data_IF_843192133454
#
_entry.id   IF_843192133454
#
_cell.length_a   1.000
_cell.length_b   1.000
_cell.length_c   1.000
_cell.angle_alpha   90.00
_cell.angle_beta   90.00
_cell.angle_gamma   90.00
#
_symmetry.space_group_name_H-M   'P 1'
#
loop_
_entity.id
_entity.type
_entity.pdbx_description
1 polymer ?
#
# COMPACT_ATOMS: atom_id res chain seq x y z
N UNK A 1 0.36 40.58 9.72
CA UNK A 1 -0.15 38.71 9.49
C UNK A 1 0.63 38.45 8.84
N UNK A 2 0.97 36.74 8.71
CA UNK A 2 1.60 35.72 8.10
C UNK A 2 0.56 35.38 6.68
N UNK A 3 1.38 35.71 5.77
CA UNK A 3 0.06 35.85 4.48
C UNK A 3 0.09 34.74 3.90
N UNK A 4 -1.49 34.03 4.16
CA UNK A 4 -2.02 32.90 3.32
C UNK A 4 -2.29 32.68 1.71
N UNK A 5 -1.47 31.32 1.48
CA UNK A 5 -1.25 31.19 -0.10
C UNK A 5 -2.09 29.68 -0.65
N UNK A 6 -2.91 29.61 -1.66
CA UNK A 6 -3.19 28.63 -1.97
C UNK A 6 -2.18 27.40 -1.90
N UNK A 7 -2.72 26.34 -1.27
CA UNK A 7 -1.88 24.87 -1.32
C UNK A 7 -1.76 24.52 -2.21
N UNK A 8 -2.48 24.69 -3.92
CA UNK A 8 -1.62 24.14 -4.85
C UNK A 8 -0.90 24.62 -5.32
N UNK A 9 -0.41 26.11 -5.07
CA UNK A 9 1.18 26.56 -5.36
C UNK A 9 2.06 26.15 -4.38
N UNK A 10 1.78 25.34 -3.35
CA UNK A 10 3.38 24.75 -2.95
C UNK A 10 3.16 22.77 -3.16
N UNK A 11 4.89 22.60 -3.14
CA UNK A 11 5.01 21.56 -3.54
C UNK A 11 5.35 20.61 -2.18
N UNK A 12 5.71 19.34 -2.67
CA UNK A 12 5.99 18.65 -1.49
C UNK A 12 7.32 19.29 -0.66
N UNK A 13 8.07 20.14 -0.88
CA UNK A 13 9.07 20.69 -0.39
C UNK A 13 8.90 21.81 0.22
N UNK A 14 7.54 21.74 0.36
CA UNK A 14 6.99 23.35 0.45
C UNK A 14 7.79 24.48 0.18
N UNK A 15 7.99 24.74 -1.35
CA UNK A 15 8.50 25.62 -1.79
C UNK A 15 7.20 26.09 -2.97
N UNK A 16 7.16 27.36 -2.88
CA UNK A 16 6.41 28.23 -3.22
C UNK A 16 6.13 28.29 -4.70
N UNK A 17 5.32 28.21 -5.98
CA UNK A 17 5.54 28.65 -7.13
C UNK A 17 5.24 29.70 -7.24
N UNK A 18 6.64 30.80 -6.99
CA UNK A 18 6.11 32.33 -6.97
C UNK A 18 5.34 33.16 -8.46
N UNK A 19 5.51 32.11 -9.93
CA UNK A 19 4.72 33.07 -10.82
C UNK A 19 3.43 32.66 -10.44
N UNK A 20 3.06 31.15 -10.29
CA UNK A 20 1.40 30.92 -10.27
C UNK A 20 1.11 32.20 -8.47
N UNK A 21 1.88 32.49 -7.97
CA UNK A 21 1.30 33.17 -7.08
C UNK A 21 1.16 34.52 -7.55
N UNK A 22 2.41 35.44 -8.27
CA UNK A 22 2.12 36.39 -8.68
C UNK A 22 1.25 36.93 -9.36
N UNK A 23 0.97 35.90 -10.32
CA UNK A 23 -0.50 35.92 -11.38
C UNK A 23 -2.13 35.60 -10.30
N UNK A 24 -1.95 35.43 -9.03
CA UNK A 24 -2.94 34.84 -8.88
C UNK A 24 -4.01 36.12 -8.09
N UNK A 25 -3.19 37.47 -7.61
CA UNK A 25 -3.85 38.38 -7.27
C UNK A 25 -2.88 39.62 -7.91
N UNK A 26 -3.88 40.41 -7.97
CA UNK A 26 -3.56 42.01 -8.55
C UNK A 26 -2.13 42.58 -7.62
N UNK A 27 -2.45 42.84 -6.30
CA UNK A 27 -1.56 42.69 -5.39
C UNK A 27 -0.39 42.57 -5.32
N UNK A 28 -0.02 41.24 -6.17
CA UNK A 28 0.91 40.43 -5.67
C UNK A 28 1.80 40.18 -7.09
N UNK A 29 1.48 41.13 -8.15
CA UNK A 29 2.09 41.28 -9.79
C UNK A 29 3.79 41.90 -9.20
N UNK A 30 3.35 42.16 -8.62
CA UNK A 30 4.89 43.27 -8.39
C UNK A 30 5.53 42.89 -7.15
N UNK A 31 5.74 41.95 -6.43
CA UNK A 31 5.63 41.27 -5.30
C UNK A 31 7.13 40.87 -5.68
N UNK A 32 8.39 41.26 -4.50
CA UNK A 32 9.78 40.61 -4.95
C UNK A 32 9.81 39.54 -3.71
N UNK A 33 10.53 38.26 -3.97
CA UNK A 33 10.68 37.37 -3.27
C UNK A 33 12.42 37.25 -3.09
N UNK A 34 12.69 36.77 -1.61
CA UNK A 34 14.11 36.62 -1.19
C UNK A 34 14.46 35.15 -0.77
N UNK A 35 14.73 34.55 -1.74
CA UNK A 35 14.96 32.76 -1.85
C UNK A 35 16.08 32.21 -0.54
N UNK A 36 15.96 31.55 -0.13
CA UNK A 36 16.58 30.56 0.60
C UNK A 36 18.16 31.24 0.80
N UNK A 37 18.66 30.88 -0.67
CA UNK A 37 19.85 30.97 -0.80
C UNK A 37 20.39 32.75 -0.91
N UNK A 38 19.51 33.32 -0.56
CA UNK A 38 19.73 35.04 -0.95
C UNK A 38 19.67 35.48 -2.46
N UNK A 39 18.91 34.92 -2.90
CA UNK A 39 18.89 35.65 -4.61
C UNK A 39 17.49 36.38 -4.35
N UNK A 40 17.44 37.54 -4.89
CA UNK A 40 16.09 38.25 -5.15
C UNK A 40 15.41 37.76 -6.47
N UNK A 41 14.53 37.66 -6.35
CA UNK A 41 13.36 37.02 -7.52
C UNK A 41 12.23 38.43 -7.64
N UNK A 42 12.55 39.40 -8.96
CA UNK A 42 11.82 40.57 -8.78
C UNK A 42 11.17 40.50 -10.29
N UNK A 43 10.16 41.35 -10.11
CA UNK A 43 8.96 41.56 -11.14
C UNK A 43 9.98 41.48 -12.58
N UNK A 44 9.31 40.56 -13.36
CA UNK A 44 10.13 40.39 -15.07
C UNK A 44 11.24 39.94 -15.10
N UNK A 45 12.16 39.42 -14.16
CA UNK A 45 13.23 39.02 -14.07
C UNK A 45 12.78 37.25 -15.20
N UNK A 46 13.59 37.23 -16.22
CA UNK A 46 13.17 35.72 -16.73
C UNK A 46 13.82 34.69 -15.52
N UNK A 47 12.97 33.37 -15.31
CA UNK A 47 13.58 32.54 -14.96
C UNK A 47 15.45 31.86 -15.24
N UNK A 48 16.29 32.85 -14.74
CA UNK A 48 17.26 32.34 -15.78
C UNK A 48 17.77 30.89 -14.71
N UNK A 49 17.82 29.71 -15.79
CA UNK A 49 17.34 28.32 -15.30
C UNK A 49 19.08 28.11 -14.53
N UNK A 50 19.06 28.05 -13.36
CA UNK A 50 20.12 27.89 -12.64
C UNK A 50 18.85 27.66 -11.26
N UNK A 51 19.24 26.17 -11.13
CA UNK A 51 18.71 25.69 -9.35
C UNK A 51 19.86 26.41 -8.90
N UNK A 52 18.64 27.36 -7.45
CA UNK A 52 19.73 27.70 -6.41
C UNK A 52 18.88 28.19 -5.21
N UNK A 53 17.68 29.22 -5.58
CA UNK A 53 16.73 29.65 -4.19
C UNK A 53 15.28 29.18 -4.73
N UNK A 54 14.89 28.18 -3.37
CA UNK A 54 13.43 28.20 -3.40
C UNK A 54 13.00 29.64 -2.50
N UNK A 55 11.52 30.11 -2.56
CA UNK A 55 10.94 30.49 -1.70
C UNK A 55 10.13 29.51 -0.55
N UNK A 56 10.78 29.19 0.62
CA UNK A 56 9.90 27.95 1.20
C UNK A 56 8.79 28.75 2.33
N UNK A 57 8.24 27.91 2.52
CA UNK A 57 6.77 28.46 3.38
C UNK A 57 6.10 27.44 4.45
N UNK A 58 5.46 27.53 5.81
CA UNK A 58 5.10 26.46 6.26
C UNK A 58 4.09 25.97 5.96
N UNK A 59 3.32 24.63 6.29
CA UNK A 59 2.04 24.07 6.28
C UNK A 59 1.39 24.57 7.73
N UNK A 60 0.34 24.92 7.70
CA UNK A 60 -0.14 24.85 8.95
C UNK A 60 -1.78 23.72 8.49
N UNK A 61 -1.91 22.51 10.07
CA UNK A 61 -2.49 21.48 9.50
C UNK A 61 -3.90 22.22 10.60
N UNK A 62 -4.71 22.55 9.78
CA UNK A 62 -6.01 23.49 10.30
C UNK A 62 -7.35 22.48 9.36
N UNK A 63 -8.48 23.26 10.17
CA UNK A 63 -9.79 23.02 9.30
C UNK A 63 -9.94 23.53 8.08
N UNK A 64 -9.98 22.33 6.67
CA UNK A 64 -10.14 23.02 5.60
C UNK A 64 -11.19 23.81 4.78
N UNK A 65 -10.93 24.97 4.66
CA UNK A 65 -11.72 26.58 4.57
C UNK A 65 -11.50 26.98 2.91
N UNK A 66 -12.33 27.61 2.19
CA UNK A 66 -12.13 28.35 1.14
C UNK A 66 -11.62 29.47 1.67
N UNK A 67 -11.52 30.10 2.69
CA UNK A 67 -10.99 31.57 3.21
C UNK A 67 -9.69 31.04 3.64
N UNK A 68 -9.08 30.14 3.70
CA UNK A 68 -8.06 29.68 3.96
C UNK A 68 -6.82 29.41 3.15
N UNK A 69 -7.85 29.36 2.19
CA UNK A 69 -6.87 28.78 0.47
C UNK A 69 -6.24 27.26 0.85
N UNK A 70 -6.35 26.04 1.93
CA UNK A 70 -6.27 25.04 2.27
C UNK A 70 -6.80 23.81 1.47
N UNK A 71 -8.42 24.15 0.98
CA UNK A 71 -8.97 23.49 -0.04
C UNK A 71 -7.90 22.54 -0.65
N UNK A 72 -8.42 21.37 -1.00
CA UNK A 72 -7.90 20.48 -1.93
C UNK A 72 -9.46 19.95 -3.20
N UNK A 73 -9.04 19.71 -3.77
CA UNK A 73 -10.04 19.87 -4.98
C UNK A 73 -10.09 18.43 -4.83
N UNK A 74 -11.39 16.72 -4.87
CA UNK A 74 -11.27 15.78 -5.21
C UNK A 74 -11.29 15.77 -6.24
N UNK A 75 -11.46 16.37 -7.14
CA UNK A 75 -11.18 16.44 -8.68
C UNK A 75 -9.94 16.04 -9.31
N UNK A 76 -9.27 17.26 -9.02
CA UNK A 76 -7.63 17.05 -9.29
C UNK A 76 -7.06 15.52 -8.63
N UNK A 77 -7.57 15.25 -7.66
CA UNK A 77 -6.80 13.82 -7.39
C UNK A 77 -7.45 12.74 -7.89
N UNK A 78 -8.71 12.55 -7.99
CA UNK A 78 -9.18 11.71 -8.72
C UNK A 78 -8.83 11.67 -10.15
N UNK A 79 -8.45 12.83 -11.06
CA UNK A 79 -8.02 12.75 -12.35
C UNK A 79 -6.32 12.16 -12.42
N UNK A 80 -5.78 12.68 -11.55
CA UNK A 80 -3.95 12.52 -11.28
C UNK A 80 -3.95 10.83 -10.98
N UNK A 81 -4.50 10.55 -10.03
CA UNK A 81 -4.68 8.98 -9.05
C UNK A 81 -5.85 8.17 -9.26
N UNK A 82 -6.95 8.21 -9.77
CA UNK A 82 -7.92 7.68 -9.86
C UNK A 82 -8.97 7.86 -8.76
N UNK A 83 -10.08 7.65 -8.14
CA UNK A 83 -11.26 7.01 -7.26
C UNK A 83 -10.69 6.16 -6.35
N UNK A 84 -10.22 5.26 -6.43
CA UNK A 84 -9.58 4.09 -6.18
C UNK A 84 -8.61 4.71 -4.81
N UNK A 85 -8.17 5.17 -5.65
CA UNK A 85 -7.29 5.74 -5.04
C UNK A 85 -7.39 7.05 -3.50
N UNK A 86 -8.05 8.05 -3.64
CA UNK A 86 -8.53 8.81 -3.51
C UNK A 86 -9.40 7.82 -2.23
N UNK A 87 -10.63 7.09 -1.96
CA UNK A 87 -11.13 6.17 -1.45
C UNK A 87 -10.29 5.70 -0.32
N UNK A 88 -9.37 4.70 -1.13
CA UNK A 88 -8.53 4.05 0.12
C UNK A 88 -7.75 5.04 0.61
N UNK A 89 -6.93 5.92 0.24
CA UNK A 89 -6.17 6.77 1.12
C UNK A 89 -6.96 7.39 2.45
N UNK A 90 -8.30 7.69 2.24
CA UNK A 90 -9.07 8.73 3.37
C UNK A 90 -9.19 7.41 4.43
N UNK A 91 -9.42 6.69 4.00
CA UNK A 91 -9.69 5.16 4.55
C UNK A 91 -8.23 4.86 5.46
N UNK A 92 -7.32 4.76 5.30
CA UNK A 92 -5.92 4.42 5.19
C UNK A 92 -5.34 5.68 6.19
N UNK A 93 -5.98 7.14 6.41
CA UNK A 93 -5.36 7.92 6.57
C UNK A 93 -5.13 8.31 8.20
N UNK A 94 -6.04 7.03 8.72
CA UNK A 94 -6.17 6.91 10.64
C UNK A 94 -7.62 6.20 10.81
N UNK A 95 -7.77 6.16 12.06
CA UNK A 95 -9.36 5.93 12.44
C UNK A 95 -10.17 6.69 12.49
N UNK A 96 -11.51 5.80 11.88
CA UNK A 96 -12.89 6.64 11.41
C UNK A 96 -13.10 7.64 12.13
N UNK A 97 -13.03 7.86 13.25
CA UNK A 97 -13.53 8.75 14.40
C UNK A 97 -12.86 10.09 14.50
N UNK A 98 -11.64 9.96 14.20
CA UNK A 98 -10.38 10.62 14.53
C UNK A 98 -10.06 12.02 13.49
N UNK A 99 -9.89 12.98 13.66
CA UNK A 99 -9.73 14.31 12.65
C UNK A 99 -8.14 13.51 12.62
N UNK A 100 -8.13 13.69 11.11
CA UNK A 100 -7.08 13.52 9.78
C UNK A 100 -6.74 14.81 9.74
N UNK A 101 -5.39 14.90 9.67
CA UNK A 101 -4.44 15.97 8.74
C UNK A 101 -4.85 15.46 7.39
N UNK A 102 -4.89 16.26 6.19
CA UNK A 102 -4.29 15.58 4.72
C UNK A 102 -3.07 15.76 4.64
N UNK A 103 -2.32 14.59 3.90
CA UNK A 103 -1.67 15.08 3.69
C UNK A 103 -0.62 14.23 2.52
N UNK A 104 -0.91 15.01 1.41
CA UNK A 104 -0.75 14.40 -0.02
C UNK A 104 0.32 13.56 -0.25
N UNK A 105 1.49 13.40 0.58
CA UNK A 105 2.44 12.32 0.68
C UNK A 105 2.07 11.12 0.60
N UNK A 106 0.77 11.13 1.29
CA UNK A 106 0.54 9.30 1.93
C UNK A 106 -0.58 9.02 -0.12
N UNK A 107 -1.10 9.49 -0.60
CA UNK A 107 -1.84 9.15 -1.69
C UNK A 107 -0.95 8.73 -2.68
N UNK A 108 0.31 8.98 -3.18
CA UNK A 108 1.47 8.21 -3.83
C UNK A 108 1.40 6.79 -3.39
N UNK A 109 1.58 6.58 -2.26
CA UNK A 109 2.12 5.02 -1.18
C UNK A 109 0.89 4.46 -1.90
N UNK A 110 -0.60 5.09 -1.51
CA UNK A 110 -2.03 4.27 -1.80
C UNK A 110 -1.81 4.00 -3.19
N UNK A 111 -1.41 4.85 -4.08
CA UNK A 111 -1.31 4.44 -5.66
C UNK A 111 -0.69 3.88 -6.17
N UNK A 112 0.94 3.61 -5.04
CA UNK A 112 1.65 2.78 -5.47
C UNK A 112 0.97 1.24 -5.24
N UNK A 113 0.68 1.22 -4.14
CA UNK A 113 -0.46 0.07 -3.85
C UNK A 113 -0.86 -1.02 -4.75
N UNK A 114 -1.71 0.22 -5.18
CA UNK A 114 -2.56 -0.69 -6.41
C UNK A 114 -2.37 -0.65 -7.84
N UNK A 115 -0.93 0.13 -7.95
CA UNK A 115 -0.45 -0.30 -9.18
C UNK A 115 0.79 -1.76 -8.93
N UNK A 116 0.76 -2.36 -7.20
CA UNK A 116 1.22 -3.48 -7.23
C UNK A 116 -0.24 -4.41 -7.11
N UNK A 117 -1.11 -4.34 -6.85
CA UNK A 117 -2.17 -5.22 -6.78
C UNK A 117 -2.21 -5.45 -8.26
N UNK A 118 -2.58 -4.35 -9.06
CA UNK A 118 -2.45 -4.67 -10.43
C UNK A 118 -1.77 -5.72 -11.26
N UNK A 119 -0.41 -5.84 -11.15
CA UNK A 119 0.68 -6.64 -11.16
C UNK A 119 0.60 -7.95 -10.93
N UNK A 120 0.23 -7.73 -9.34
CA UNK A 120 0.37 -9.74 -8.80
C UNK A 120 -1.13 -10.30 -9.86
N UNK A 121 -1.54 -9.33 -10.52
CA UNK A 121 -2.75 -10.32 -11.58
C UNK A 121 -2.55 -10.40 -13.36
N UNK A 122 -1.35 -9.11 -13.51
CA UNK A 122 -0.87 -9.38 -14.67
C UNK A 122 0.60 -9.74 -15.41
N UNK A 123 1.36 -9.81 -14.23
CA UNK A 123 3.00 -9.85 -14.77
C UNK A 123 3.11 -11.09 -13.93
N UNK A 124 4.21 -12.26 -14.96
CA UNK A 124 4.99 -13.01 -14.70
C UNK A 124 5.77 -12.55 -13.43
N UNK A 125 6.13 -13.75 -12.40
CA UNK A 125 6.95 -12.98 -11.50
C UNK A 125 8.42 -12.71 -12.04
N UNK A 126 8.96 -11.82 -12.58
CA UNK A 126 10.49 -12.13 -13.31
C UNK A 126 11.48 -11.02 -12.31
N UNK A 127 12.29 -12.49 -11.33
CA UNK A 127 12.86 -11.89 -10.16
C UNK A 127 13.93 -10.52 -10.25
N UNK A 128 14.26 -10.14 -9.43
CA UNK A 128 15.41 -9.21 -9.27
C UNK A 128 15.24 -7.58 -9.29
N UNK A 129 15.81 -6.87 -8.50
CA UNK A 129 15.82 -5.43 -8.29
C UNK A 129 16.10 -5.19 -9.84
N UNK A 130 15.14 -4.72 -10.66
CA UNK A 130 15.02 -3.52 -11.77
C UNK A 130 14.25 -2.76 -11.96
N UNK A 131 14.79 -1.47 -12.29
CA UNK A 131 13.80 -0.17 -12.69
C UNK A 131 12.78 -0.96 -13.29
N UNK A 132 11.58 0.14 -13.32
CA UNK A 132 10.35 -0.25 -14.23
C UNK A 132 10.58 1.16 -14.90
N UNK A 133 11.43 0.85 -15.94
CA UNK A 133 11.94 1.58 -17.35
C UNK A 133 11.24 0.74 -18.27
N UNK A 134 10.32 0.62 -18.98
CA UNK A 134 10.50 0.52 -20.67
C UNK A 134 10.14 -0.78 -21.12
N UNK A 135 8.74 -1.54 -21.19
CA UNK A 135 8.45 -2.49 -21.56
C UNK A 135 6.57 -2.60 -21.57
N UNK A 136 6.23 -2.28 -22.70
CA UNK A 136 4.84 -2.25 -22.60
C UNK A 136 3.57 -2.94 -23.14
N UNK A 137 4.54 -4.20 -22.91
CA UNK A 137 4.32 -6.31 -22.60
C UNK A 137 3.99 -6.47 -22.05
N UNK A 138 4.86 -6.36 -20.35
CA UNK A 138 4.16 -6.69 -19.08
C UNK A 138 3.35 -6.57 -18.69
N UNK A 139 1.73 -6.56 -18.70
CA UNK A 139 0.40 -6.45 -18.25
C UNK A 139 -0.42 -7.18 -19.29
N UNK A 140 -0.30 -8.44 -19.44
CA UNK A 140 -1.04 -9.83 -19.66
C UNK A 140 -1.42 -10.64 -18.29
N UNK A 141 -3.23 -10.81 -18.60
CA UNK A 141 -3.78 -11.26 -17.47
C UNK A 141 -3.13 -12.76 -17.39
N UNK A 142 -2.67 -12.73 -16.42
CA UNK A 142 -2.05 -13.85 -15.65
C UNK A 142 -2.05 -14.72 -14.41
N UNK A 143 -3.63 -15.57 -14.52
CA UNK A 143 -3.95 -15.73 -13.17
C UNK A 143 -4.27 -17.82 -13.56
N UNK A 144 -3.98 -18.20 -12.70
CA UNK A 144 -3.86 -19.74 -12.96
C UNK A 144 -4.77 -20.08 -12.43
N UNK A 145 -5.14 -21.17 -12.87
CA UNK A 145 -6.53 -22.57 -12.21
C UNK A 145 -5.16 -23.38 -11.11
N UNK A 146 -4.13 -23.46 -10.88
CA UNK A 146 -3.59 -24.20 -10.35
C UNK A 146 -3.55 -23.90 -9.24
N UNK A 147 -3.67 -25.29 -8.32
CA UNK A 147 -4.16 -25.24 -6.62
C UNK A 147 -3.17 -24.16 -6.16
N UNK A 148 -3.28 -23.23 -5.03
CA UNK A 148 -2.65 -22.14 -4.26
C UNK A 148 -1.75 -23.02 -3.69
N UNK A 149 -0.25 -22.42 -2.72
CA UNK A 149 0.46 -23.22 -1.98
C UNK A 149 -0.14 -22.74 -0.70
N UNK A 150 0.30 -23.40 0.15
CA UNK A 150 -0.46 -23.41 1.37
C UNK A 150 0.18 -21.39 2.23
N UNK A 151 1.22 -21.45 1.90
CA UNK A 151 1.90 -20.40 2.30
C UNK A 151 0.85 -19.04 1.77
N UNK A 152 0.64 -19.18 0.21
CA UNK A 152 -0.79 -18.37 -0.29
C UNK A 152 -2.19 -18.83 0.44
N UNK A 153 -2.24 -19.57 0.47
CA UNK A 153 -3.58 -19.74 1.26
C UNK A 153 -3.73 -19.34 2.96
N UNK A 154 -2.70 -19.32 3.90
CA UNK A 154 -2.43 -18.57 4.70
C UNK A 154 -2.57 -17.41 5.31
N UNK A 155 -1.59 -16.96 3.90
CA UNK A 155 -1.72 -15.24 3.42
C UNK A 155 -3.53 -14.72 3.38
N UNK A 156 -4.16 -15.52 2.66
CA UNK A 156 -5.20 -15.26 2.33
C UNK A 156 -6.31 -15.56 3.65
N UNK A 157 -6.33 -16.24 4.27
CA UNK A 157 -6.89 -16.32 5.13
C UNK A 157 -6.92 -15.92 6.42
N UNK A 158 -5.66 -15.41 6.53
CA UNK A 158 -5.29 -14.56 7.76
C UNK A 158 -6.01 -12.76 7.45
N UNK A 159 -5.72 -12.45 5.83
CA UNK A 159 -5.90 -11.47 5.49
C UNK A 159 -8.06 -11.37 5.68
N UNK A 160 -8.54 -12.05 4.85
CA UNK A 160 -9.82 -12.60 5.25
C UNK A 160 -10.25 -12.33 6.72
N UNK A 161 -9.83 -12.96 7.61
CA UNK A 161 -10.20 -12.92 8.58
C UNK A 161 -9.83 -11.60 9.58
N UNK A 162 -8.81 -10.86 9.29
CA UNK A 162 -8.59 -9.42 9.67
C UNK A 162 -8.91 -8.95 9.70
N UNK A 163 -9.83 -8.66 7.80
CA UNK A 163 -10.74 -7.37 7.47
C UNK A 163 -12.25 -7.90 7.45
N UNK A 164 -12.58 -9.26 8.19
CA UNK A 164 -13.88 -9.16 8.67
C UNK A 164 -13.77 -8.22 10.22
N UNK A 165 -12.95 -8.83 10.57
CA UNK A 165 -12.93 -8.22 12.00
C UNK A 165 -12.61 -6.58 12.14
N UNK A 166 -12.14 -5.85 11.26
CA UNK A 166 -12.03 -4.46 10.62
C UNK A 166 -13.12 -4.04 10.72
N UNK A 167 -13.93 -4.69 9.42
CA UNK A 167 -14.63 -3.78 9.16
C UNK A 167 -16.33 -4.17 9.94
N UNK A 168 -16.32 -5.08 10.82
CA UNK A 168 -17.02 -5.39 12.18
C UNK A 168 -17.19 -4.01 13.26
N UNK A 169 -15.58 -3.74 13.60
CA UNK A 169 -15.16 -2.80 13.77
C UNK A 169 -15.00 -1.50 13.99
N UNK A 170 -15.07 -0.66 12.30
CA UNK A 170 -15.05 0.34 11.80
C UNK A 170 -13.45 0.59 11.62
N UNK A 171 -12.65 -0.18 11.75
CA UNK A 171 -11.25 0.06 11.42
C UNK A 171 -10.26 -0.25 10.14
N UNK A 172 -11.17 0.49 9.15
CA UNK A 172 -10.55 0.68 8.04
C UNK A 172 -9.62 0.78 7.75
N UNK A 173 -8.64 1.43 8.17
CA UNK A 173 -6.94 1.88 8.23
C UNK A 173 -6.51 1.02 8.55
N UNK A 174 -6.60 -0.43 9.18
CA UNK A 174 -5.73 -1.43 9.65
C UNK A 174 -6.15 -2.63 8.16
N UNK A 175 -7.64 -2.20 7.85
CA UNK A 175 -7.67 -3.01 6.65
C UNK A 175 -6.90 -3.20 5.16
N UNK A 176 -6.68 -1.43 4.83
CA UNK A 176 -5.44 -1.03 4.02
C UNK A 176 -4.31 -1.73 4.19
N UNK A 177 -3.88 -1.27 5.19
CA UNK A 177 -2.65 -2.26 5.83
C UNK A 177 -2.23 -3.77 5.69
N UNK A 178 -3.50 -4.34 6.36
CA UNK A 178 -3.32 -5.80 5.63
C UNK A 178 -3.37 -6.29 4.74
N UNK A 179 -4.34 -5.58 3.96
CA UNK A 179 -3.70 -5.94 1.62
C UNK A 179 -2.35 -5.20 1.30
N UNK A 180 -2.03 -4.20 1.99
CA UNK A 180 -0.36 -3.93 1.65
C UNK A 180 0.56 -4.97 2.02
N UNK A 181 -0.22 -5.71 2.94
CA UNK A 181 1.05 -6.78 3.61
C UNK A 181 0.53 -8.11 2.43
N UNK A 182 -0.63 -8.58 2.39
CA UNK A 182 -1.42 -9.47 1.98
C UNK A 182 -0.22 -9.56 0.38
N UNK A 183 -0.19 -8.48 -0.04
CA UNK A 183 -0.13 -8.14 -1.82
C UNK A 183 1.61 -8.35 -2.00
N UNK A 184 2.22 -7.72 -0.54
CA UNK A 184 3.65 -7.62 -0.67
C UNK A 184 4.08 -9.51 -0.82
N UNK A 185 3.09 -9.89 0.12
CA UNK A 185 3.51 -11.50 1.00
C UNK A 185 3.38 -12.49 -0.54
N UNK A 186 2.29 -12.32 -1.35
CA UNK A 186 1.92 -13.06 -2.38
C UNK A 186 2.75 -12.89 -3.44
N UNK A 187 3.35 -11.48 -3.45
CA UNK A 187 3.91 -11.00 -4.75
C UNK A 187 5.56 -11.84 -4.57
N UNK A 188 5.56 -11.97 -3.47
CA UNK A 188 7.17 -12.68 -3.12
C UNK A 188 6.78 -13.76 -2.89
N UNK A 189 5.85 -14.62 -2.90
CA UNK A 189 6.05 -16.00 -2.77
C UNK A 189 4.75 -16.33 -4.55
N UNK A 190 5.20 -15.55 -5.41
CA UNK A 190 4.94 -15.37 -6.83
C UNK A 190 3.50 -16.27 -6.94
N UNK A 191 2.52 -15.80 -6.17
CA UNK A 191 1.08 -16.79 -6.15
C UNK A 191 0.39 -15.91 -7.55
N UNK A 192 -0.01 -16.63 -8.53
CA UNK A 192 -1.10 -16.47 -9.36
C UNK A 192 -2.30 -17.19 -9.28
N UNK A 193 -2.32 -18.15 -8.69
CA UNK A 193 -3.28 -19.32 -8.35
C UNK A 193 -5.10 -18.14 -8.20
N UNK A 194 -5.97 -18.46 -8.66
CA UNK A 194 -7.34 -18.20 -8.92
C UNK A 194 -7.93 -18.37 -7.69
N UNK A 195 -7.12 -19.43 -7.07
CA UNK A 195 -8.03 -20.16 -5.68
C UNK A 195 -7.40 -19.19 -4.58
N UNK A 196 -6.85 -17.89 -4.72
CA UNK A 196 -6.29 -16.95 -3.62
C UNK A 196 -6.60 -15.55 -4.21
N UNK A 197 -6.57 -15.48 -5.50
CA UNK A 197 -6.78 -14.28 -6.12
C UNK A 197 -7.83 -13.32 -6.09
N UNK A 198 -8.91 -14.38 -6.67
CA UNK A 198 -10.28 -14.04 -6.91
C UNK A 198 -11.04 -14.21 -5.27
N UNK A 199 -10.87 -14.85 -4.41
CA UNK A 199 -11.34 -13.86 -3.11
C UNK A 199 -10.42 -12.45 -2.69
N UNK A 200 -9.34 -12.20 -2.66
CA UNK A 200 -8.55 -11.19 -2.68
C UNK A 200 -9.41 -9.98 -3.20
N UNK A 201 -9.69 -10.34 -4.52
CA UNK A 201 -10.55 -9.31 -5.45
C UNK A 201 -12.23 -8.32 -4.96
N UNK A 202 -12.47 -9.80 -3.83
CA UNK A 202 -13.55 -9.11 -3.51
C UNK A 202 -13.88 -8.67 -2.12
N UNK A 203 -12.57 -9.37 -1.50
CA UNK A 203 -12.15 -8.11 0.06
C UNK A 203 -11.71 -6.79 -0.11
N UNK A 204 -10.96 -6.51 -1.38
CA UNK A 204 -11.02 -4.96 -1.58
C UNK A 204 -11.73 -4.45 -2.14
N UNK A 205 -12.76 -4.88 -2.68
CA UNK A 205 -14.01 -4.22 -3.79
C UNK A 205 -14.34 -3.18 -3.22
N UNK A 206 -14.73 -3.67 -1.52
CA UNK A 206 -15.54 -1.98 -0.86
C UNK A 206 -14.43 -0.89 -0.69
N UNK A 207 -13.52 -1.41 -1.00
CA UNK A 207 -12.11 0.07 -0.39
C UNK A 207 -11.82 0.53 -2.02
N UNK A 208 -11.82 -0.36 -3.07
CA UNK A 208 -11.11 0.38 -4.31
C UNK A 208 -12.15 -0.53 -5.15
N UNK A 209 -13.21 -0.62 -5.61
CA UNK A 209 -14.61 -0.85 -6.39
C UNK A 209 -13.88 -1.08 -8.08
N UNK A 210 -13.39 -0.32 -8.11
CA UNK A 210 -13.37 0.38 -9.89
C UNK A 210 -12.14 -0.74 -10.36
N UNK A 211 -10.82 -0.99 -9.43
CA UNK A 211 -10.34 -1.98 -9.69
C UNK A 211 -10.38 -2.95 -9.99
N UNK A 212 -11.30 -3.54 -8.43
CA UNK A 212 -11.92 -4.59 -8.11
C UNK A 212 -12.86 -5.10 -9.44
N UNK A 213 -13.88 -4.49 -9.57
CA UNK A 213 -14.57 -4.91 -10.85
C UNK A 213 -13.44 -5.47 -12.39
N UNK A 214 -13.05 -4.82 -12.47
CA UNK A 214 -12.15 -4.66 -13.90
C UNK A 214 -11.27 -6.00 -13.62
N UNK A 215 -11.12 -6.51 -12.43
CA UNK A 215 -10.13 -7.91 -11.93
C UNK A 215 -11.01 -8.71 -12.08
N UNK A 216 -12.43 -8.78 -11.20
CA UNK A 216 -13.45 -9.45 -11.55
C UNK A 216 -14.13 -10.18 -12.96
N UNK A 217 -13.99 -8.76 -13.76
CA UNK A 217 -14.20 -9.62 -15.25
C UNK A 217 -13.25 -10.30 -16.18
N UNK A 218 -12.32 -9.72 -15.41
CA UNK A 218 -10.94 -10.43 -16.22
C UNK A 218 -10.62 -12.00 -15.84
N UNK A 219 -10.89 -12.30 -14.47
CA UNK A 219 -11.42 -13.73 -13.63
C UNK A 219 -12.21 -14.26 -14.84
N UNK A 220 -13.13 -13.57 -15.86
CA UNK A 220 -14.14 -14.57 -16.78
C UNK A 220 -15.52 -13.93 -16.12
N UNK A 221 -16.20 -13.39 -14.44
CA UNK A 221 -17.04 -12.97 -14.27
C UNK A 221 -17.68 -12.19 -14.76
N UNK A 222 -19.38 -12.25 -15.23
CA UNK A 222 -20.17 -11.30 -16.06
C UNK A 222 -20.92 -10.65 -15.15
N UNK A 223 -21.14 -10.71 -13.89
CA UNK A 223 -22.46 -10.14 -12.81
C UNK A 223 -21.21 -9.22 -11.97
N UNK A 224 -21.55 -8.48 -11.36
CA UNK A 224 -20.98 -7.20 -10.70
C UNK A 224 -20.15 -7.88 -9.74
N UNK A 225 -19.04 -7.91 -9.10
CA UNK A 225 -19.11 -7.88 -8.05
C UNK A 225 -18.83 -7.66 -6.93
N UNK A 226 -20.13 -6.79 -6.95
CA UNK A 226 -20.66 -6.04 -5.95
C UNK A 226 -21.55 -6.94 -5.06
N UNK A 227 -21.87 -7.94 -6.02
CA UNK A 227 -23.29 -8.78 -5.37
C UNK A 227 -22.24 -10.16 -4.95
N UNK A 228 -21.08 -10.54 -5.32
CA UNK A 228 -20.34 -11.47 -4.60
C UNK A 228 -20.77 -11.99 -3.78
N UNK A 229 -20.42 -12.94 -2.81
CA UNK A 229 -20.66 -13.29 -1.10
C UNK A 229 -19.24 -13.00 -0.72
N UNK A 230 -19.04 -12.51 0.82
CA UNK A 230 -17.81 -12.28 1.06
C UNK A 230 -17.26 -13.49 1.43
N UNK A 231 -15.85 -13.29 1.57
CA UNK A 231 -14.62 -14.39 1.43
C UNK A 231 -15.17 -15.51 2.93
N UNK A 232 -15.06 -16.63 2.93
CA UNK A 232 -15.62 -17.32 3.79
C UNK A 232 -13.81 -17.63 4.86
N UNK A 233 -13.89 -17.34 5.87
CA UNK A 233 -12.31 -17.43 6.94
C UNK A 233 -13.00 -19.41 7.07
N UNK A 234 -11.43 -19.54 6.84
CA UNK A 234 -11.11 -21.13 7.19
C UNK A 234 -10.03 -21.39 7.89
N UNK A 235 -10.09 -21.79 9.36
CA UNK A 235 -9.20 -21.51 10.50
C UNK A 235 -8.27 -22.72 10.44
N UNK A 236 -8.53 -23.63 9.21
CA UNK A 236 -7.35 -24.81 9.00
C UNK A 236 -6.33 -24.31 8.61
N UNK A 237 -6.70 -23.07 7.95
CA UNK A 237 -5.45 -22.49 6.73
C UNK A 237 -4.73 -21.51 7.85
N UNK A 238 -4.84 -21.57 8.95
CA UNK A 238 -4.22 -20.20 9.98
C UNK A 238 -3.04 -21.56 11.00
N UNK A 239 -3.61 -23.31 11.54
CA UNK A 239 -2.80 -23.88 12.08
C UNK A 239 -1.77 -24.04 11.56
N UNK A 240 -0.78 -23.85 11.97
CA UNK A 240 0.74 -24.39 12.01
C UNK A 240 0.38 -25.88 11.72
N UNK A 241 1.18 -26.65 10.45
CA UNK A 241 0.92 -27.60 10.56
C UNK A 241 2.86 -28.47 11.59
N UNK A 242 3.65 -27.48 11.01
CA UNK A 242 5.02 -27.81 11.60
C UNK A 242 5.60 -26.35 12.23
N UNK A 243 6.34 -26.87 13.48
CA UNK A 243 6.70 -25.81 14.23
C UNK A 243 8.37 -26.11 14.44
N UNK A 244 9.31 -24.92 14.20
CA UNK A 244 10.40 -24.62 14.82
C UNK A 244 11.19 -25.21 16.00
N UNK A 245 11.48 -26.64 16.64
CA UNK A 245 11.72 -26.86 17.61
C UNK A 245 13.00 -26.60 17.99
N UNK A 246 13.91 -25.57 18.65
CA UNK A 246 15.01 -25.21 19.26
C UNK A 246 15.91 -26.73 19.58
N UNK A 247 16.74 -27.67 19.40
CA UNK A 247 17.25 -28.92 20.31
C UNK A 247 18.14 -28.42 20.58
N UNK A 248 18.81 -28.98 21.97
CA UNK A 248 19.62 -28.29 22.50
C UNK A 248 20.29 -29.59 23.61
N UNK A 249 21.58 -29.34 24.10
CA UNK A 249 22.23 -30.42 24.45
C UNK A 249 22.97 -29.71 25.32
N UNK A 250 22.72 -30.70 26.77
CA UNK A 250 23.33 -30.18 27.80
C UNK A 250 23.28 -28.44 28.00
N UNK A 251 21.56 -27.51 27.83
CA UNK A 251 21.62 -26.46 28.00
C UNK A 251 21.97 -25.64 26.92
N UNK A 252 23.08 -25.85 26.17
CA UNK A 252 23.22 -24.72 24.70
C UNK A 252 22.61 -25.69 23.69
N UNK A 253 21.52 -25.05 22.87
CA UNK A 253 21.58 -25.11 21.73
C UNK A 253 22.41 -25.21 20.56
N UNK A 254 21.85 -26.39 20.01
CA UNK A 254 22.62 -26.44 18.58
C UNK A 254 21.61 -26.47 17.45
N UNK A 255 20.83 -26.91 16.94
CA UNK A 255 19.66 -26.55 15.78
C UNK A 255 18.75 -26.58 15.92
N UNK A 256 17.91 -26.15 14.93
CA UNK A 256 16.28 -26.34 15.18
C UNK A 256 15.73 -27.51 14.42
N UNK A 257 14.82 -28.31 14.68
CA UNK A 257 14.50 -29.36 13.54
C UNK A 257 12.71 -28.69 13.55
N UNK A 258 12.47 -28.97 12.31
CA UNK A 258 10.79 -28.81 11.55
C UNK A 258 9.92 -29.85 12.16
N UNK A 259 9.37 -29.94 13.18
CA UNK A 259 8.43 -30.92 13.53
C UNK A 259 6.83 -30.76 13.38
N UNK A 260 6.01 -31.48 12.82
CA UNK A 260 4.84 -31.44 13.15
C UNK A 260 4.14 -31.13 14.61
N UNK A 261 3.13 -30.38 14.61
CA UNK A 261 2.54 -29.67 16.11
C UNK A 261 1.25 -30.96 16.36
N UNK A 262 1.22 -31.77 15.72
CA UNK A 262 0.40 -32.43 16.35
C UNK A 262 0.72 -34.26 16.73
N UNK A 263 2.62 -33.99 16.99
CA UNK A 263 3.05 -35.24 17.53
C UNK A 263 3.59 -35.41 18.66
N UNK A 264 3.36 -36.30 19.32
CA UNK A 264 3.97 -36.59 21.04
C UNK A 264 4.98 -36.45 21.52
N UNK A 265 5.38 -36.03 22.58
CA UNK A 265 6.51 -35.99 23.11
C UNK A 265 7.42 -37.05 22.98
N UNK A 266 7.19 -38.35 22.91
CA UNK A 266 7.52 -39.77 22.27
C UNK A 266 8.09 -39.56 20.76
N UNK A 267 7.60 -39.32 19.99
CA UNK A 267 7.58 -38.87 18.81
C UNK A 267 8.68 -38.14 18.27
N UNK A 268 8.79 -36.66 18.80
CA UNK A 268 9.52 -36.08 18.93
C UNK A 268 10.91 -35.90 19.43
N UNK A 269 10.87 -37.01 20.82
CA UNK A 269 12.31 -37.69 21.07
C UNK A 269 12.99 -38.76 20.08
N UNK A 270 12.07 -39.39 19.40
CA UNK A 270 12.36 -40.46 18.47
C UNK A 270 13.22 -39.53 17.12
N UNK A 271 12.51 -38.55 16.96
CA UNK A 271 12.73 -37.98 15.43
C UNK A 271 14.42 -37.22 15.74
N UNK A 272 14.17 -37.03 16.90
CA UNK A 272 15.83 -35.97 17.22
C UNK A 272 16.28 -36.75 17.58
N UNK A 273 16.59 -37.84 18.18
CA UNK A 273 17.08 -39.13 18.21
C UNK A 273 17.84 -39.77 17.14
N UNK A 274 17.01 -40.05 15.59
CA UNK A 274 17.53 -40.28 14.66
C UNK A 274 17.93 -39.43 13.72
N UNK A 275 17.40 -38.30 13.91
CA UNK A 275 18.57 -37.03 13.26
C UNK A 275 19.96 -37.02 13.16
N UNK A 276 20.73 -36.70 12.07
CA UNK A 276 21.85 -36.90 11.89
C UNK A 276 22.86 -36.33 12.78
N UNK A 277 22.65 -34.44 12.66
CA UNK A 277 22.98 -33.64 13.69
C UNK A 277 23.23 -34.35 15.36
N UNK A 278 22.52 -34.55 15.69
CA UNK A 278 22.04 -35.60 16.91
C UNK A 278 23.03 -36.71 17.10
N UNK A 279 23.62 -37.03 16.19
CA UNK A 279 24.91 -38.02 16.60
C UNK A 279 26.17 -37.48 17.07
N UNK A 280 26.78 -35.94 16.48
CA UNK A 280 27.48 -35.54 16.76
C UNK A 280 27.57 -34.94 18.19
N UNK A 281 26.58 -35.41 19.23
CA UNK A 281 26.57 -34.68 20.80
C UNK A 281 26.05 -35.93 21.47
#
# INVERSE_FOLDING_TARGET
LPTQVDVGFVNNSNELDIEAFKNWRTEYKDAIFILEDGNVYEPNSSPSGRSGGAFKVSREVEKMSKSKYNVVNPDDICEQYGADTLRMYEMFLGPLEQAKPWNTAGITGVHGFLKKLWKLYHSPFEGGKGDVSQSQEANEFYVSEEAASKDSLKTLHKTIKKVQEDIENFSFNTSVSSFMIAVNELSAQKCNSREVLEPLAILISPYAPHIAEELWQKLGHSESISTAPFPKFEEKYLVESIKEYPISFNGKMRFTLELPLDISKDEIESAVMAHEKTAQY
#
